data_IF_808279928898
#
_entry.id   IF_808279928898
#
_cell.length_a   1.000
_cell.length_b   1.000
_cell.length_c   1.000
_cell.angle_alpha   90.00
_cell.angle_beta   90.00
_cell.angle_gamma   90.00
#
_symmetry.space_group_name_H-M   'P 1'
#
loop_
_entity.id
_entity.type
_entity.pdbx_description
1 polymer ?
#
# COMPACT_ATOMS: atom_id res chain seq x y z
N UNK A 1 -16.97 -1.44 -5.16
CA UNK A 1 -15.26 -1.40 -4.27
C UNK A 1 -14.62 0.49 -4.88
N UNK A 2 -14.61 0.49 -4.26
CA UNK A 2 -13.91 2.35 -3.93
C UNK A 2 -12.84 2.37 -4.05
N UNK A 3 -11.92 3.36 -4.84
CA UNK A 3 -10.81 3.71 -5.32
C UNK A 3 -9.78 4.25 -4.73
N UNK A 4 -9.11 4.33 -4.29
CA UNK A 4 -7.95 5.01 -3.20
C UNK A 4 -7.34 5.37 -4.16
N UNK A 5 -6.24 6.27 -4.30
CA UNK A 5 -4.84 6.41 -4.65
C UNK A 5 -4.17 7.07 -3.62
N UNK A 6 -2.75 6.25 -3.45
CA UNK A 6 -1.67 6.69 -3.16
C UNK A 6 -1.18 8.21 -3.31
N UNK A 7 -0.83 8.86 -2.77
CA UNK A 7 -0.49 10.41 -2.59
C UNK A 7 0.86 10.67 -3.05
N UNK A 8 1.22 11.22 -4.08
CA UNK A 8 2.78 11.78 -4.62
C UNK A 8 2.54 12.68 -4.97
N UNK A 9 1.85 13.39 -4.80
CA UNK A 9 2.38 14.92 -5.12
C UNK A 9 1.88 15.72 -3.89
N UNK A 10 1.61 17.31 -4.40
CA UNK A 10 1.01 18.31 -3.03
C UNK A 10 0.28 19.04 -3.82
N UNK A 11 -0.62 18.85 -4.90
CA UNK A 11 -1.45 19.91 -5.63
C UNK A 11 -2.76 19.66 -4.65
N UNK A 12 -3.44 20.36 -4.31
CA UNK A 12 -4.40 20.57 -3.41
C UNK A 12 -6.19 20.46 -4.71
N UNK A 13 -5.66 21.08 -6.00
CA UNK A 13 -6.61 21.26 -6.12
C UNK A 13 -6.92 19.66 -7.08
N UNK A 14 -5.79 18.87 -7.09
CA UNK A 14 -6.28 17.01 -7.40
C UNK A 14 -6.70 16.74 -6.36
N UNK A 15 -6.67 17.08 -5.02
CA UNK A 15 -7.00 16.18 -4.07
C UNK A 15 -8.56 16.45 -4.02
N UNK A 16 -9.00 17.56 -4.38
CA UNK A 16 -10.12 18.62 -3.97
C UNK A 16 -11.16 17.58 -5.43
N UNK A 17 -10.88 17.57 -6.48
CA UNK A 17 -11.54 17.66 -7.37
C UNK A 17 -11.59 16.33 -8.32
N UNK A 18 -10.47 16.02 -7.93
CA UNK A 18 -10.02 14.15 -8.95
C UNK A 18 -11.28 13.18 -8.92
N UNK A 19 -11.72 12.29 -9.28
CA UNK A 19 -12.36 10.68 -9.75
C UNK A 19 -12.34 10.14 -8.03
N UNK A 20 -10.89 10.23 -7.73
CA UNK A 20 -10.79 8.95 -6.86
C UNK A 20 -12.06 9.02 -5.49
N UNK A 21 -12.07 8.20 -4.64
CA UNK A 21 -12.98 8.22 -3.44
C UNK A 21 -12.21 8.39 -2.00
N UNK A 22 -11.09 8.17 -2.45
CA UNK A 22 -9.74 8.59 -0.70
C UNK A 22 -8.50 8.77 -1.54
N UNK A 23 -7.81 9.01 -0.49
CA UNK A 23 -6.33 8.96 -0.95
C UNK A 23 -5.82 8.54 0.37
N UNK A 24 -4.73 7.90 0.11
CA UNK A 24 -3.35 7.13 1.46
C UNK A 24 -2.13 8.21 1.23
N UNK A 25 -2.06 8.84 2.55
CA UNK A 25 -0.82 10.07 2.70
C UNK A 25 -0.11 9.20 3.52
N UNK A 26 1.67 8.91 2.62
CA UNK A 26 2.50 8.70 3.11
C UNK A 26 2.46 9.55 4.50
N UNK A 27 2.90 9.19 5.43
CA UNK A 27 3.31 10.03 6.67
C UNK A 27 4.75 10.22 6.86
N UNK A 28 5.11 11.69 6.93
CA UNK A 28 6.83 11.45 7.36
C UNK A 28 7.04 11.69 8.51
N UNK A 29 8.51 10.41 8.70
CA UNK A 29 9.08 10.47 9.37
C UNK A 29 8.71 9.11 10.29
N UNK A 30 7.33 8.64 9.55
CA UNK A 30 7.06 7.14 9.97
C UNK A 30 6.60 6.31 8.48
N UNK A 31 7.06 6.85 7.49
CA UNK A 31 6.89 6.09 6.06
C UNK A 31 8.35 5.89 5.50
N UNK A 32 8.28 4.42 4.96
CA UNK A 32 9.39 4.07 4.09
C UNK A 32 9.01 4.14 2.00
N UNK A 33 9.56 4.17 1.39
CA UNK A 33 9.40 3.27 0.04
C UNK A 33 8.56 4.71 -0.93
N UNK A 34 8.58 5.88 -0.37
CA UNK A 34 7.55 6.80 -0.95
C UNK A 34 8.51 8.15 -1.24
N UNK A 35 8.46 8.43 -2.47
CA UNK A 35 9.32 9.68 -2.50
C UNK A 35 8.39 10.78 -2.34
N UNK A 36 6.97 11.11 -2.16
CA UNK A 36 6.54 12.37 -1.56
C UNK A 36 6.04 11.63 0.04
N UNK A 37 5.70 12.12 0.78
CA UNK A 37 5.86 12.09 2.33
C UNK A 37 5.32 13.44 2.88
N UNK A 38 3.92 13.61 3.64
CA UNK A 38 3.22 14.48 4.30
C UNK A 38 3.56 14.32 5.70
N UNK A 39 3.91 15.65 6.24
CA UNK A 39 3.09 16.09 7.30
C UNK A 39 1.67 15.99 7.94
N UNK A 40 1.18 16.01 9.51
CA UNK A 40 -0.43 15.81 9.53
C UNK A 40 -0.54 17.06 9.14
N UNK A 41 0.12 18.35 9.20
CA UNK A 41 -0.38 19.70 9.02
C UNK A 41 -1.30 19.66 7.56
N UNK A 42 -0.04 18.90 6.44
CA UNK A 42 -0.02 19.08 4.99
C UNK A 42 -1.23 18.39 4.74
N UNK A 43 -1.63 16.97 5.61
CA UNK A 43 -2.38 16.07 5.31
C UNK A 43 -3.93 16.88 5.53
N UNK A 44 -3.74 17.56 6.64
CA UNK A 44 -4.99 18.34 7.30
C UNK A 44 -5.86 19.13 6.37
N UNK A 45 -4.46 20.12 5.37
CA UNK A 45 -4.29 20.93 4.36
C UNK A 45 -5.18 20.28 3.31
N UNK A 46 -4.74 19.30 2.71
CA UNK A 46 -5.07 18.34 1.21
C UNK A 46 -6.52 17.95 1.17
N UNK A 47 -6.57 17.18 2.36
CA UNK A 47 -8.04 16.17 2.54
C UNK A 47 -9.07 16.99 2.22
N UNK A 48 -9.93 16.30 1.50
CA UNK A 48 -11.23 16.30 1.17
C UNK A 48 -12.09 16.13 2.23
N UNK A 49 -12.72 16.58 2.81
CA UNK A 49 -14.08 16.18 4.08
C UNK A 49 -14.98 15.08 3.26
N UNK A 50 -15.27 15.19 1.94
CA UNK A 50 -15.92 14.35 1.29
C UNK A 50 -15.55 13.03 0.69
N UNK A 51 -14.36 12.88 1.04
CA UNK A 51 -13.71 11.97 0.36
C UNK A 51 -12.60 11.11 1.52
N UNK A 52 -12.30 9.68 1.23
CA UNK A 52 -11.57 8.86 2.17
C UNK A 52 -10.49 9.53 2.65
N UNK A 53 -9.58 9.58 3.64
CA UNK A 53 -8.57 10.16 4.16
C UNK A 53 -7.83 8.67 4.75
N UNK A 54 -6.81 7.56 4.11
CA UNK A 54 -5.75 7.29 4.94
C UNK A 54 -4.45 7.66 5.19
N UNK A 55 -3.64 7.42 6.54
CA UNK A 55 -2.41 7.59 6.73
C UNK A 55 -1.87 6.08 6.61
N UNK A 56 -0.25 6.51 5.97
CA UNK A 56 0.40 5.15 5.90
C UNK A 56 1.46 5.14 6.79
N UNK A 57 1.71 4.06 7.44
CA UNK A 57 2.70 3.91 8.76
C UNK A 57 3.55 2.65 8.38
N UNK A 58 4.49 2.39 7.47
CA UNK A 58 5.31 1.28 7.18
C UNK A 58 6.39 1.10 7.52
N UNK A 59 6.62 2.26 8.06
CA UNK A 59 8.47 1.44 8.94
C UNK A 59 8.46 0.49 9.78
N UNK A 60 9.65 -0.10 10.00
CA UNK A 60 9.99 -1.28 10.99
C UNK A 60 10.73 0.04 12.21
N UNK A 61 9.83 -0.30 13.32
CA UNK A 61 10.08 0.87 14.76
C UNK A 61 11.00 -0.12 15.73
N UNK A 62 11.93 1.10 16.20
CA UNK A 62 13.11 0.60 17.51
C UNK A 62 12.33 0.99 18.87
N UNK A 63 13.02 0.35 19.73
CA UNK A 63 12.71 0.51 21.19
C UNK A 63 12.47 1.81 21.71
N UNK A 64 13.25 2.44 21.01
CA UNK A 64 13.90 4.28 21.03
C UNK A 64 12.96 4.91 20.48
N UNK A 65 11.84 4.61 19.39
CA UNK A 65 10.93 5.15 18.75
C UNK A 65 9.30 5.44 19.02
N UNK A 66 9.28 4.26 20.14
CA UNK A 66 7.94 3.73 20.54
C UNK A 66 7.70 5.15 21.30
N UNK A 67 7.96 6.35 21.67
CA UNK A 67 7.64 7.36 22.69
C UNK A 67 7.38 8.19 21.75
N UNK A 68 8.02 7.88 20.47
CA UNK A 68 7.65 9.28 19.57
C UNK A 68 6.50 8.58 18.49
N UNK A 69 6.69 7.19 18.44
CA UNK A 69 5.26 6.99 17.92
C UNK A 69 3.46 7.04 18.43
N UNK A 70 3.86 6.88 20.03
CA UNK A 70 2.66 6.95 20.98
C UNK A 70 2.19 8.37 20.76
N UNK A 71 3.34 8.95 20.76
CA UNK A 71 2.54 11.26 20.43
C UNK A 71 2.21 11.16 19.08
N UNK A 72 2.74 11.12 18.41
CA UNK A 72 2.07 10.71 17.17
C UNK A 72 0.69 9.92 16.82
N UNK A 73 0.52 9.31 16.99
CA UNK A 73 -0.82 8.28 17.51
C UNK A 73 -1.94 8.88 18.00
N UNK A 74 -1.57 9.46 19.44
CA UNK A 74 -2.17 10.29 20.01
C UNK A 74 -2.81 11.68 19.21
N UNK A 75 -1.77 12.31 18.22
CA UNK A 75 -2.52 13.60 17.35
C UNK A 75 -3.43 12.66 16.50
N UNK A 76 -2.80 11.79 15.58
CA UNK A 76 -3.77 11.11 14.96
C UNK A 76 -5.28 10.58 15.26
N UNK A 77 -5.32 10.39 16.49
CA UNK A 77 -6.22 10.10 16.93
C UNK A 77 -7.73 11.29 17.23
N UNK A 78 -7.07 12.25 17.46
CA UNK A 78 -7.60 13.60 17.23
C UNK A 78 -8.16 13.87 15.46
N UNK A 79 -7.75 13.68 15.08
CA UNK A 79 -7.97 13.69 13.32
C UNK A 79 -9.45 13.22 13.53
N UNK A 80 -9.92 13.64 11.94
CA UNK A 80 -11.38 12.72 11.63
C UNK A 80 -10.41 12.20 9.92
N UNK A 81 -9.94 10.73 10.91
CA UNK A 81 -9.47 10.12 9.07
C UNK A 81 -10.08 8.99 9.31
N UNK A 82 -10.10 8.13 8.12
CA UNK A 82 -10.77 6.64 8.08
C UNK A 82 -9.89 5.97 8.19
N UNK A 83 -8.94 6.01 8.88
CA UNK A 83 -7.92 4.90 8.94
C UNK A 83 -6.25 5.24 8.84
N UNK A 84 -5.39 4.28 9.85
CA UNK A 84 -3.84 3.63 9.05
C UNK A 84 -3.91 2.57 8.55
N UNK A 85 -3.19 2.31 7.70
CA UNK A 85 -2.35 1.50 7.07
C UNK A 85 -1.14 1.42 7.56
N UNK A 86 -1.22 -0.14 8.28
CA UNK A 86 0.21 -0.30 9.20
C UNK A 86 0.85 -1.26 8.80
N UNK A 87 2.52 -1.47 9.38
CA UNK A 87 3.41 -2.46 9.12
C UNK A 87 3.78 -3.11 10.39
N UNK A 88 4.15 -2.33 11.12
CA UNK A 88 4.63 -2.48 12.29
C UNK A 88 4.13 -3.03 13.59
N UNK A 89 3.71 -3.94 14.13
CA UNK A 89 2.70 -4.37 15.02
C UNK A 89 2.91 -3.62 16.58
N UNK A 90 3.77 -3.01 17.02
CA UNK A 90 3.75 -2.04 17.88
C UNK A 90 2.75 -0.51 17.63
N UNK A 91 2.16 -0.47 16.61
CA UNK A 91 1.15 0.53 16.75
C UNK A 91 -0.43 0.09 16.87
N UNK A 92 -0.70 -1.58 16.55
CA UNK A 92 -1.53 -2.69 17.55
C UNK A 92 -1.24 -2.66 18.68
N UNK A 93 -0.25 -2.62 19.31
CA UNK A 93 -0.26 -2.48 21.20
C UNK A 93 -0.32 -1.26 21.30
N UNK A 94 0.34 -0.39 20.66
CA UNK A 94 -0.02 1.24 21.53
C UNK A 94 -1.50 1.71 21.07
N UNK A 95 -2.38 1.38 20.40
CA UNK A 95 -3.87 1.45 20.17
C UNK A 95 -4.49 0.78 21.25
N UNK A 96 -3.86 -0.57 22.01
CA UNK A 96 -4.84 -1.08 22.61
C UNK A 96 -4.56 -0.31 23.81
N UNK A 97 -3.17 -0.55 24.05
CA UNK A 97 -3.27 0.31 25.43
C UNK A 97 -3.12 1.77 26.14
N UNK A 98 -3.36 2.11 24.64
CA UNK A 98 -4.04 3.83 25.58
C UNK A 98 -5.22 3.91 25.12
N UNK A 99 -6.16 2.99 24.31
CA UNK A 99 -7.73 2.80 23.79
C UNK A 99 -7.75 4.21 23.04
N UNK A 100 -6.67 3.96 21.94
CA UNK A 100 -7.50 5.08 20.62
C UNK A 100 -8.30 4.41 19.90
N UNK A 101 -9.13 5.46 19.53
CA UNK A 101 -10.03 5.09 18.27
C UNK A 101 -9.76 5.55 17.04
N UNK A 102 -8.58 4.99 16.78
CA UNK A 102 -8.03 4.72 15.35
C UNK A 102 -8.07 3.45 14.55
N UNK A 103 -8.87 3.50 13.10
CA UNK A 103 -8.94 1.94 12.46
C UNK A 103 -7.91 1.75 11.98
N UNK A 104 -7.42 0.41 12.39
CA UNK A 104 -6.38 0.14 11.87
C UNK A 104 -6.59 -1.04 10.86
N UNK A 105 -5.54 -1.15 9.68
CA UNK A 105 -5.49 -1.82 8.43
C UNK A 105 -3.92 -1.92 8.17
N UNK A 106 -4.29 -3.55 8.42
CA UNK A 106 -2.57 -3.91 8.38
C UNK A 106 -2.25 -4.02 7.00
N UNK A 107 -1.39 -3.55 6.82
CA UNK A 107 -0.57 -4.05 5.72
C UNK A 107 1.17 -4.42 5.85
N UNK A 108 1.41 -5.42 5.68
CA UNK A 108 2.62 -5.89 6.02
C UNK A 108 3.04 -6.55 4.30
N UNK A 109 3.13 -5.98 3.22
CA UNK A 109 3.30 -6.51 2.38
C UNK A 109 2.83 -7.34 1.47
N UNK A 110 3.69 -8.63 1.32
CA UNK A 110 3.45 -9.91 1.16
C UNK A 110 3.00 -10.93 1.99
N UNK A 111 2.70 -10.59 3.39
CA UNK A 111 2.58 -11.62 4.47
C UNK A 111 1.17 -12.04 4.45
N UNK A 112 0.48 -10.97 3.95
CA UNK A 112 -1.10 -11.11 4.27
C UNK A 112 -1.88 -12.11 2.78
N UNK A 113 -1.55 -13.33 2.80
CA UNK A 113 -2.12 -14.89 2.67
C UNK A 113 -3.02 -15.34 2.96
N UNK A 114 -3.56 -15.53 3.65
CA UNK A 114 -4.44 -16.57 4.32
C UNK A 114 -5.46 -16.39 4.99
N UNK A 115 -7.10 -16.42 5.13
CA UNK A 115 -7.90 -15.82 6.40
C UNK A 115 -7.63 -16.05 7.72
N UNK A 116 -6.80 -17.12 7.60
CA UNK A 116 -6.52 -17.39 9.10
C UNK A 116 -6.07 -16.21 10.06
N UNK A 117 -4.69 -15.97 9.25
CA UNK A 117 -3.54 -14.69 9.85
C UNK A 117 -4.66 -13.44 10.09
N UNK A 118 -5.60 -13.44 8.85
CA UNK A 118 -6.15 -11.86 8.65
C UNK A 118 -7.38 -12.01 10.19
N UNK A 119 -7.83 -13.26 10.05
CA UNK A 119 -8.80 -13.52 11.22
C UNK A 119 -8.07 -13.10 12.56
N UNK A 120 -6.83 -13.30 12.96
CA UNK A 120 -6.24 -13.73 13.99
C UNK A 120 -5.81 -12.48 14.54
N UNK A 121 -5.63 -11.12 13.75
CA UNK A 121 -5.86 -9.59 14.12
C UNK A 121 -7.00 -9.12 14.69
N UNK A 122 -8.50 -9.75 13.18
CA UNK A 122 -9.40 -8.88 14.11
C UNK A 122 -10.00 -9.29 15.54
N UNK A 123 -9.38 -10.36 16.02
CA UNK A 123 -9.84 -10.50 17.69
C UNK A 123 -9.12 -9.36 18.00
N UNK A 124 -8.11 -8.74 17.46
CA UNK A 124 -7.77 -7.33 18.27
C UNK A 124 -8.12 -6.13 17.80
N UNK A 125 -8.88 -6.37 17.01
CA UNK A 125 -9.77 -4.80 16.92
C UNK A 125 -9.32 -4.00 15.65
N UNK A 126 -8.43 -5.06 14.19
CA UNK A 126 -8.09 -4.58 13.67
C UNK A 126 -9.53 -4.25 12.28
N UNK A 127 -9.64 -3.53 11.36
CA UNK A 127 -10.70 -3.49 11.12
C UNK A 127 -10.60 -3.59 10.06
N UNK A 128 -9.36 -4.27 9.03
CA UNK A 128 -9.46 -4.52 7.19
C UNK A 128 -7.40 -4.58 7.16
N UNK A 129 -7.51 -4.98 6.53
CA UNK A 129 -6.74 -5.88 5.75
C UNK A 129 -5.70 -5.56 4.23
N UNK A 130 -4.54 -5.39 3.72
CA UNK A 130 -4.16 -5.21 2.26
C UNK A 130 -3.56 -6.48 2.15
N UNK A 131 -4.23 -7.07 1.32
CA UNK A 131 -3.84 -8.56 0.66
C UNK A 131 -2.26 -8.74 -0.07
N UNK A 132 -2.24 -9.02 0.33
CA UNK A 132 -0.55 -9.56 -0.64
C UNK A 132 -0.92 -9.68 -2.26
N UNK A 133 0.13 -9.22 -2.89
CA UNK A 133 0.15 -9.43 -4.22
C UNK A 133 0.98 -10.56 -5.00
N UNK A 134 1.45 -11.45 -4.07
CA UNK A 134 1.99 -12.83 -4.71
C UNK A 134 0.76 -13.93 -4.32
N UNK A 135 -0.48 -13.27 -4.26
CA UNK A 135 -1.50 -14.63 -4.03
C UNK A 135 -2.35 -14.72 -5.78
N UNK A 136 -3.06 -16.00 -5.62
CA UNK A 136 -3.89 -15.97 -7.20
C UNK A 136 -5.07 -15.23 -6.84
N UNK A 137 -5.76 -15.05 -7.92
CA UNK A 137 -7.25 -14.60 -7.92
C UNK A 137 -8.69 -15.58 -7.11
N UNK A 138 -7.94 -16.84 -7.03
CA UNK A 138 -8.94 -18.05 -6.02
C UNK A 138 -8.90 -17.72 -4.83
N UNK A 139 -7.69 -17.31 -4.86
CA UNK A 139 -7.15 -17.31 -3.19
C UNK A 139 -7.91 -15.88 -2.22
N UNK A 140 -7.80 -15.09 -3.69
CA UNK A 140 -8.20 -13.60 -3.22
C UNK A 140 -10.15 -13.76 -2.60
N UNK A 141 -10.23 -14.48 -3.39
CA UNK A 141 -12.26 -15.35 -3.70
C UNK A 141 -11.98 -16.16 -2.06
N UNK A 142 -11.31 -16.96 -1.63
CA UNK A 142 -11.12 -17.45 -0.81
C UNK A 142 -11.54 -16.91 0.56
N UNK A 143 -10.11 -15.98 0.90
CA UNK A 143 -9.93 -15.14 1.76
C UNK A 143 -11.05 -14.13 1.66
N UNK A 144 -11.77 -13.19 0.43
CA UNK A 144 -12.85 -12.73 1.02
C UNK A 144 -14.38 -13.59 1.80
N UNK A 145 -14.47 -14.67 1.37
CA UNK A 145 -15.49 -15.77 1.60
C UNK A 145 -15.19 -15.99 3.45
N UNK A 146 -13.89 -15.85 3.99
CA UNK A 146 -13.14 -16.42 4.97
C UNK A 146 -13.36 -15.92 5.88
N UNK A 147 -13.25 -14.07 5.62
CA UNK A 147 -13.27 -12.60 6.53
C UNK A 147 -14.40 -11.86 6.70
N UNK A 148 -14.38 -11.56 7.51
CA UNK A 148 -15.27 -10.25 8.23
C UNK A 148 -14.62 -8.66 7.75
N UNK A 149 -13.31 -8.76 7.64
CA UNK A 149 -12.79 -7.82 7.90
C UNK A 149 -12.70 -6.73 6.39
N UNK A 150 -12.62 -5.44 6.02
CA UNK A 150 -12.55 -4.65 4.65
C UNK A 150 -11.27 -4.98 4.27
N UNK A 151 -11.41 -5.47 3.00
CA UNK A 151 -10.08 -5.91 2.12
C UNK A 151 -9.99 -4.50 0.97
N UNK A 152 -8.43 -4.52 1.37
CA UNK A 152 -7.64 -3.69 0.17
C UNK A 152 -6.98 -3.98 -1.01
N UNK A 153 -6.76 -3.99 -1.79
CA UNK A 153 -6.15 -4.74 -3.03
C UNK A 153 -5.13 -3.94 -4.03
N UNK A 154 -3.77 -3.79 -4.25
CA UNK A 154 -3.65 -3.43 -5.41
C UNK A 154 -4.17 -3.48 -6.41
N UNK A 155 -4.42 -2.40 -7.25
CA UNK A 155 -5.35 -2.22 -8.35
C UNK A 155 -3.88 -2.16 -9.77
N UNK A 156 -3.73 -1.05 -9.73
CA UNK A 156 -2.62 -0.49 -10.07
C UNK A 156 -0.95 0.05 -9.56
N UNK A 157 -0.08 -0.63 -10.15
CA UNK A 157 1.32 0.10 -8.93
C UNK A 157 2.41 -0.63 -9.40
N UNK A 158 3.33 -0.08 -9.03
CA UNK A 158 4.93 -1.13 -8.69
C UNK A 158 4.93 -1.73 -7.32
N UNK A 159 4.45 -2.93 -7.05
CA UNK A 159 4.69 -3.46 -5.66
C UNK A 159 5.35 -3.56 -5.38
N UNK A 160 6.09 -3.45 -4.16
CA UNK A 160 7.18 -3.68 -3.39
C UNK A 160 7.50 -5.01 -3.14
N UNK A 161 8.38 -5.51 -3.32
CA UNK A 161 8.98 -7.19 -3.28
C UNK A 161 9.68 -7.86 -1.73
N UNK A 162 10.50 -6.74 -1.81
CA UNK A 162 11.48 -7.33 -0.29
C UNK A 162 11.70 -5.87 0.37
N UNK A 163 12.26 -5.97 1.36
CA UNK A 163 12.28 -4.94 2.81
C UNK A 163 13.46 -5.36 3.21
N UNK A 164 14.44 -4.26 3.82
CA UNK A 164 15.36 -4.73 4.75
C UNK A 164 15.42 -3.26 5.50
N UNK A 165 15.61 -3.20 6.88
CA UNK A 165 16.00 -2.02 7.86
C UNK A 165 17.27 -1.82 7.41
N UNK A 166 18.45 -2.13 6.61
CA UNK A 166 19.61 -1.91 6.20
C UNK A 166 19.97 -1.22 4.87
N UNK A 167 20.77 -0.35 5.26
CA UNK A 167 21.13 0.60 4.43
C UNK A 167 22.19 -0.07 2.85
N UNK A 168 21.17 -1.06 2.91
CA UNK A 168 21.93 -2.49 1.53
C UNK A 168 22.76 -1.74 0.37
N UNK A 169 22.65 -0.62 -0.23
CA UNK A 169 23.15 0.37 -1.17
C UNK A 169 24.40 1.23 -0.51
N UNK A 170 23.92 1.40 0.47
CA UNK A 170 24.99 2.33 1.27
C UNK A 170 26.18 1.49 1.45
N UNK A 171 25.78 0.35 1.92
CA UNK A 171 26.97 -0.17 2.22
C UNK A 171 27.90 -1.30 1.18
N UNK A 172 27.13 -1.26 0.67
CA UNK A 172 27.73 -1.93 -0.73
C UNK A 172 28.65 -1.24 -1.15
N UNK A 173 28.30 0.27 -0.64
CA UNK A 173 29.89 1.42 -1.26
C UNK A 173 28.98 1.44 -2.90
N UNK A 174 28.02 0.98 -3.54
CA UNK A 174 27.90 1.75 -4.68
C UNK A 174 26.42 2.46 -4.53
N UNK A 175 26.52 4.00 -4.32
CA UNK A 175 25.65 4.92 -4.12
C UNK A 175 24.69 5.53 -5.19
N UNK A 176 25.65 5.03 -6.42
CA UNK A 176 24.80 5.46 -7.79
C UNK A 176 23.80 4.21 -7.67
N UNK A 177 24.02 3.15 -7.46
CA UNK A 177 22.91 1.89 -7.85
C UNK A 177 21.62 1.79 -6.98
N UNK A 178 20.66 2.37 -8.19
CA UNK A 178 19.53 2.04 -8.13
C UNK A 178 18.57 1.21 -8.59
N UNK A 179 19.16 0.31 -9.74
CA UNK A 179 18.94 -1.06 -10.00
C UNK A 179 19.50 -2.65 -9.60
N UNK A 180 19.07 -3.43 -9.53
CA UNK A 180 19.16 -4.89 -9.39
C UNK A 180 18.74 -5.88 -9.96
N UNK A 181 19.44 -6.45 -10.76
CA UNK A 181 18.88 -7.52 -11.08
C UNK A 181 19.26 -8.92 -10.51
N UNK A 182 17.77 -9.48 -10.46
CA UNK A 182 17.67 -10.84 -9.83
C UNK A 182 18.72 -12.19 -10.91
N UNK A 183 19.67 -12.80 -10.71
CA UNK A 183 20.36 -13.38 -11.73
C UNK A 183 19.59 -14.48 -12.34
N UNK A 184 18.71 -15.37 -11.69
CA UNK A 184 18.18 -16.44 -12.21
C UNK A 184 16.65 -15.93 -12.83
N UNK A 185 15.79 -15.23 -12.67
CA UNK A 185 14.91 -14.75 -13.09
C UNK A 185 15.32 -13.66 -13.99
N UNK A 186 16.39 -12.97 -14.41
CA UNK A 186 16.63 -11.52 -14.59
C UNK A 186 15.58 -10.53 -14.44
N UNK A 187 14.97 -10.84 -13.28
CA UNK A 187 14.12 -9.42 -13.26
C UNK A 187 14.79 -8.60 -12.66
N UNK A 188 14.62 -7.22 -12.74
CA UNK A 188 14.86 -5.97 -12.80
C UNK A 188 13.71 -5.32 -11.34
N UNK A 189 14.56 -4.88 -10.40
CA UNK A 189 13.83 -4.04 -9.42
C UNK A 189 15.13 -2.85 -9.08
N UNK A 190 13.77 -1.82 -8.71
CA UNK A 190 14.43 -0.20 -8.60
C UNK A 190 14.57 -0.23 -7.18
N UNK A 191 16.05 0.00 -6.60
CA UNK A 191 15.96 0.19 -5.09
C UNK A 191 15.59 1.81 -5.04
N UNK A 192 14.78 1.67 -3.45
CA UNK A 192 14.79 2.64 -2.80
C UNK A 192 15.66 2.62 -1.69
N UNK A 193 16.20 4.02 -0.86
CA UNK A 193 16.55 3.64 0.33
C UNK A 193 16.76 4.76 0.91
N UNK A 194 16.27 5.37 2.04
CA UNK A 194 16.06 6.25 2.76
C UNK A 194 17.07 5.67 4.19
N UNK A 195 16.64 6.65 4.99
CA UNK A 195 17.11 6.52 6.38
C UNK A 195 16.52 5.40 7.63
N UNK A 196 15.36 4.66 6.94
CA UNK A 196 14.58 3.69 7.71
C UNK A 196 15.05 2.35 7.11
N UNK A 197 15.67 2.21 5.68
CA UNK A 197 16.24 0.93 5.36
C UNK A 197 15.94 0.92 3.86
N UNK A 198 16.31 -0.21 2.98
CA UNK A 198 16.19 -0.31 1.66
C UNK A 198 15.08 -1.01 1.42
N UNK A 199 14.26 -0.52 0.16
CA UNK A 199 13.50 -1.49 -0.34
C UNK A 199 13.20 -1.65 -1.86
N UNK A 200 12.92 -2.88 -2.10
CA UNK A 200 13.47 -3.39 -3.82
C UNK A 200 11.49 -3.43 -4.03
N UNK A 201 11.45 -2.97 -5.56
CA UNK A 201 10.50 -2.78 -5.76
C UNK A 201 10.62 -2.66 -7.51
N UNK A 202 8.86 -3.89 -7.83
CA UNK A 202 9.43 -4.21 -9.49
C UNK A 202 8.99 -3.23 -10.11
N UNK A 203 9.96 -3.15 -11.05
CA UNK A 203 9.88 -2.29 -12.72
C UNK A 203 8.73 -2.94 -13.40
N UNK A 204 8.13 -3.71 -13.06
CA UNK A 204 6.76 -4.01 -14.29
C UNK A 204 5.50 -3.43 -13.22
N UNK A 205 4.64 -2.46 -13.16
CA UNK A 205 3.28 -2.15 -13.50
C UNK A 205 2.76 -3.00 -13.10
N UNK A 206 2.20 -3.57 -11.77
CA UNK A 206 1.08 -4.18 -11.64
C UNK A 206 -0.13 -3.59 -12.06
N UNK A 207 -1.29 -4.48 -12.91
CA UNK A 207 -2.54 -3.70 -13.11
C UNK A 207 -3.82 -5.22 -13.38
N UNK A 208 -4.20 -5.27 -11.82
CA UNK A 208 -5.16 -6.17 -11.54
C UNK A 208 -6.57 -6.00 -12.23
N UNK A 209 -6.85 -4.90 -12.97
CA UNK A 209 -8.26 -4.29 -12.64
C UNK A 209 -8.88 -5.42 -13.99
N UNK A 210 -8.79 -5.93 -14.67
CA UNK A 210 -9.69 -6.86 -15.07
C UNK A 210 -10.21 -8.11 -14.67
N UNK A 211 -9.58 -8.78 -13.47
CA UNK A 211 -10.02 -9.80 -12.86
C UNK A 211 -10.58 -9.27 -11.37
N UNK A 212 -9.96 -8.16 -10.42
CA UNK A 212 -10.21 -7.72 -9.28
C UNK A 212 -11.85 -7.47 -9.33
N UNK A 213 -11.86 -6.65 -10.71
CA UNK A 213 -13.28 -5.93 -10.78
C UNK A 213 -14.60 -6.91 -10.20
N UNK A 214 -14.65 -8.50 -10.38
CA UNK A 214 -15.14 -9.19 -10.20
C UNK A 214 -15.65 -9.93 -8.18
N UNK A 215 -14.01 -8.90 -7.73
CA UNK A 215 -14.44 -9.44 -6.39
C UNK A 215 -15.01 -8.29 -5.72
N UNK A 216 -15.58 -8.42 -4.62
CA UNK A 216 -16.48 -7.84 -3.79
C UNK A 216 -15.11 -7.18 -2.67
N UNK A 217 -14.02 -6.50 -3.57
CA UNK A 217 -13.11 -5.82 -2.42
C UNK A 217 -13.71 -4.24 -1.83
N UNK A 218 -13.56 -3.79 -0.27
CA UNK A 218 -13.85 -2.51 -0.09
C UNK A 218 -13.27 -1.52 -0.77
N UNK A 219 -11.79 -1.59 -1.25
CA UNK A 219 -10.91 -1.01 -1.52
C UNK A 219 -9.93 -0.82 -2.43
N UNK A 220 -10.12 -0.95 -3.40
CA UNK A 220 -8.73 -0.63 -4.79
C UNK A 220 -7.39 0.59 -4.61
N UNK A 221 -6.78 -0.14 -4.57
CA UNK A 221 -5.59 0.68 -4.25
C UNK A 221 -4.76 1.40 -5.61
N UNK A 222 -5.07 2.52 -6.24
CA UNK A 222 -4.19 3.09 -6.92
C UNK A 222 -2.55 3.87 -6.48
N UNK A 223 -1.45 3.41 -7.07
CA UNK A 223 -0.27 4.18 -6.85
C UNK A 223 0.10 5.19 -7.85
N UNK A 224 0.23 6.58 -7.75
CA UNK A 224 -0.14 7.51 -8.70
C UNK A 224 1.53 6.88 -9.39
N UNK A 225 3.06 7.07 -8.67
CA UNK A 225 3.95 6.43 -8.96
C UNK A 225 4.51 7.64 -9.78
N UNK A 226 5.30 7.41 -11.35
CA UNK A 226 5.49 8.21 -12.34
C UNK A 226 3.99 8.82 -13.27
N UNK A 227 2.86 8.39 -12.93
CA UNK A 227 1.68 8.83 -13.57
C UNK A 227 1.35 10.53 -13.06
N UNK A 228 1.17 11.44 -13.94
CA UNK A 228 0.67 12.66 -14.10
C UNK A 228 -0.55 12.46 -12.99
N UNK A 229 -1.26 13.72 -12.65
CA UNK A 229 -2.66 13.95 -12.41
C UNK A 229 -3.61 13.64 -13.06
N UNK A 230 -3.63 13.90 -14.38
CA UNK A 230 -4.57 13.92 -15.35
C UNK A 230 -4.25 12.46 -15.73
N UNK A 231 -3.92 11.69 -16.03
CA UNK A 231 -3.55 9.92 -16.66
C UNK A 231 -4.07 9.71 -15.21
N UNK A 232 -3.65 10.04 -13.85
CA UNK A 232 -4.28 9.60 -12.49
C UNK A 232 -6.04 8.89 -12.83
N UNK A 233 -6.31 10.80 -12.93
CA UNK A 233 -7.87 10.79 -12.91
C UNK A 233 -8.49 10.20 -13.77
N UNK A 234 -8.14 10.29 -14.92
CA UNK A 234 -8.45 9.03 -16.40
C UNK A 234 -8.46 8.34 -15.83
N UNK A 235 -7.39 7.58 -14.92
CA UNK A 235 -7.78 5.62 -14.79
C UNK A 235 -8.50 5.85 -13.62
N UNK A 236 -8.39 6.63 -13.01
CA UNK A 236 -9.56 6.52 -11.87
C UNK A 236 -10.89 6.42 -12.58
N UNK A 237 -11.33 7.05 -13.44
CA UNK A 237 -12.42 7.28 -13.91
C UNK A 237 -12.91 5.91 -15.20
N UNK A 238 -11.73 5.15 -15.30
CA UNK A 238 -11.79 4.01 -16.30
C UNK A 238 -11.89 2.87 -15.25
N UNK A 239 -11.54 2.99 -14.37
CA UNK A 239 -11.75 1.69 -13.36
C UNK A 239 -13.40 1.79 -12.90
N UNK A 240 -13.80 2.34 -12.55
CA UNK A 240 -15.44 2.92 -12.37
C UNK A 240 -16.00 2.55 -13.22
N UNK A 241 -15.88 2.77 -14.53
CA UNK A 241 -16.99 2.62 -15.50
C UNK A 241 -16.31 1.23 -16.02
N UNK A 242 -15.40 0.77 -15.58
CA UNK A 242 -15.15 -0.62 -16.44
C UNK A 242 -14.31 -1.04 -17.79
N UNK A 243 -13.49 0.08 -18.08
CA UNK A 243 -13.46 0.31 -19.30
C UNK A 243 -11.73 -0.23 -19.65
N UNK A 244 -11.18 -1.72 -19.71
CA UNK A 244 -10.57 -2.36 -19.32
C UNK A 244 -9.31 -2.20 -20.74
N UNK A 245 -9.57 -1.91 -21.69
CA UNK A 245 -9.00 -1.73 -22.78
C UNK A 245 -8.18 -0.44 -22.67
N UNK A 246 -8.82 0.72 -21.87
CA UNK A 246 -8.50 1.80 -22.21
C UNK A 246 -7.06 2.21 -20.73
N UNK A 247 -7.31 1.38 -19.78
CA UNK A 247 -6.63 0.76 -18.74
C UNK A 247 -5.58 0.17 -18.98
N UNK A 248 -5.69 -0.85 -19.98
CA UNK A 248 -4.39 -1.83 -20.39
C UNK A 248 -3.34 -0.95 -21.62
N UNK A 249 -4.05 0.17 -21.91
CA UNK A 249 -3.54 0.66 -23.31
C UNK A 249 -2.70 1.67 -22.43
N UNK A 250 -3.15 2.45 -21.30
CA UNK A 250 -2.36 3.16 -20.43
C UNK A 250 -1.07 2.64 -19.48
N UNK A 251 -1.67 1.54 -18.74
CA UNK A 251 -0.33 1.03 -17.47
C UNK A 251 0.51 -0.46 -18.35
N UNK A 252 -0.40 -0.70 -19.14
CA UNK A 252 0.16 -2.55 -19.29
C UNK A 252 -0.54 -3.56 -19.23
N UNK A 253 -0.28 -4.92 -19.58
CA UNK A 253 -1.21 -5.80 -19.10
C UNK A 253 -0.38 -6.92 -18.09
N UNK A 254 0.63 -6.41 -17.30
CA UNK A 254 0.96 -7.14 -15.88
C UNK A 254 -0.08 -7.44 -14.75
N UNK A 255 -0.47 -9.21 -15.29
CA UNK A 255 -1.23 -8.97 -14.00
C UNK A 255 -0.81 -9.88 -12.59
N UNK A 256 0.47 -9.96 -12.80
CA UNK A 256 1.58 -10.09 -11.39
C UNK A 256 1.23 -11.87 -11.54
N UNK A 257 0.63 -12.59 -9.82
CA UNK A 257 0.49 -14.00 -10.18
C UNK A 257 -1.00 -14.11 -9.96
N UNK A 258 -2.20 -13.12 -10.17
CA UNK A 258 -3.41 -13.92 -10.74
C UNK A 258 -3.45 -14.62 -11.01
N UNK A 259 -3.19 -15.00 -11.90
CA UNK A 259 -3.32 -16.45 -12.98
C UNK A 259 -2.20 -17.45 -12.77
N UNK A 260 -1.41 -17.21 -11.71
CA UNK A 260 -0.27 -17.71 -11.48
C UNK A 260 -0.29 -18.64 -10.55
N UNK A 261 0.00 -20.15 -10.18
CA UNK A 261 0.30 -20.46 -8.87
C UNK A 261 2.14 -19.81 -8.25
N UNK A 262 2.14 -19.23 -7.38
CA UNK A 262 2.90 -18.64 -6.48
C UNK A 262 4.23 -19.33 -6.22
N UNK A 263 3.48 -20.48 -6.19
CA UNK A 263 5.04 -21.69 -5.86
C UNK A 263 5.57 -22.31 -6.72
N UNK A 264 6.56 -22.16 -7.14
CA UNK A 264 6.78 -22.69 -8.46
C UNK A 264 8.21 -24.11 -7.90
N UNK A 265 7.61 -25.39 -8.32
CA UNK A 265 8.87 -26.39 -8.40
C UNK A 265 9.98 -26.04 -9.02
N UNK A 266 10.89 -26.30 -8.51
CA UNK A 266 12.39 -25.84 -9.18
C UNK A 266 12.41 -27.29 -10.20
N UNK A 267 12.19 -27.82 -11.38
CA UNK A 267 12.85 -28.92 -11.80
C UNK A 267 14.26 -28.85 -11.89
N UNK A 268 14.72 -29.82 -11.61
CA UNK A 268 16.33 -30.18 -11.24
C UNK A 268 16.54 -31.03 -12.27
#
# INVERSE_FOLDING_TARGET
MQVLVLANNKDKNFYQNSMADGYIFPLKDYSMDYEVKFTLEEIESLRNINKKCFIVINRMFFESDLDNLDKILSKIDTMNIDGILYYDDSILELKIENDYNINLYINKNYMMTNSSTINFYHKYGVKGVVLSNEITLDEIKMIRENTKLEIMQLVIGYPVVATSRRSLNTNSGNLERLEVIEPKSRQHYKLIEDEFGTSFISLKRFNGCKYLKDINLDYGIVYQDDLDNDTVNKLVGDIKTNNIKEIDELVGRNRGFLNRKTIYKVVR
#
